data_IF_923130697047
#
_entry.id   IF_923130697047
#
_cell.length_a   1.000
_cell.length_b   1.000
_cell.length_c   1.000
_cell.angle_alpha   90.00
_cell.angle_beta   90.00
_cell.angle_gamma   90.00
#
_symmetry.space_group_name_H-M   'P 1'
#
loop_
_entity.id
_entity.type
_entity.pdbx_description
1 polymer ?
#
# COMPACT_ATOMS: atom_id res chain seq x y z
N UNK A 1 -4.75 23.98 -10.29
CA UNK A 1 -5.19 23.79 -8.21
C UNK A 1 -4.13 23.82 -8.20
N UNK A 2 -3.78 24.76 -7.24
CA UNK A 2 -2.68 24.56 -6.24
C UNK A 2 -2.26 22.72 -6.30
N UNK A 3 -0.99 22.24 -5.87
CA UNK A 3 -0.36 20.98 -5.89
C UNK A 3 -0.57 21.00 -3.91
N UNK A 4 -0.63 22.43 -3.16
CA UNK A 4 -0.55 21.93 -1.97
C UNK A 4 -1.66 22.65 -1.33
N UNK A 5 -2.73 22.40 -2.07
CA UNK A 5 -4.18 21.93 -1.43
C UNK A 5 -5.01 20.98 -0.93
N UNK A 6 -5.35 20.81 0.29
CA UNK A 6 -5.34 19.84 1.14
C UNK A 6 -6.74 19.06 0.06
N UNK A 7 -6.64 17.69 0.50
CA UNK A 7 -7.18 16.73 -0.59
C UNK A 7 -8.33 15.88 0.66
N UNK A 8 -9.31 15.16 0.53
CA UNK A 8 -10.10 14.14 1.19
C UNK A 8 -10.04 12.87 0.72
N UNK A 9 -9.65 11.96 1.60
CA UNK A 9 -9.37 10.48 1.12
C UNK A 9 -10.70 10.01 -0.03
N UNK A 10 -11.55 10.52 -0.61
CA UNK A 10 -12.38 10.11 -1.44
C UNK A 10 -11.88 11.02 -2.43
N UNK A 11 -11.20 11.72 -2.69
CA UNK A 11 -10.58 12.01 -3.71
C UNK A 11 -9.78 11.11 -4.89
N UNK A 12 -9.13 10.19 -4.20
CA UNK A 12 -8.05 9.42 -4.00
C UNK A 12 -8.84 7.89 -3.98
N UNK A 13 -9.11 7.29 -3.22
CA UNK A 13 -10.18 6.35 -3.46
C UNK A 13 -9.84 5.35 -4.43
N UNK A 14 -9.77 4.12 -4.00
CA UNK A 14 -9.60 3.36 -5.23
C UNK A 14 -10.12 1.94 -5.35
N UNK A 15 -11.43 1.48 -5.75
CA UNK A 15 -11.77 -0.36 -5.77
C UNK A 15 -11.54 -0.97 -7.18
N UNK A 16 -11.34 -2.20 -6.81
CA UNK A 16 -11.09 -2.78 -8.14
C UNK A 16 -11.11 -4.49 -7.48
N UNK A 17 -11.67 -5.15 -8.87
CA UNK A 17 -12.21 -6.95 -8.15
C UNK A 17 -11.24 -7.66 -9.36
N UNK A 18 -11.02 -8.75 -9.23
CA UNK A 18 -10.44 -10.35 -9.89
C UNK A 18 -10.67 -11.09 -9.38
N UNK A 19 -11.73 -11.77 -10.45
CA UNK A 19 -11.66 -13.19 -10.27
C UNK A 19 -11.06 -14.09 -10.16
N UNK A 20 -10.65 -14.47 -9.35
CA UNK A 20 -9.65 -15.65 -8.58
C UNK A 20 -9.63 -17.51 -9.97
N UNK A 21 -8.68 -17.16 -10.76
CA UNK A 21 -8.76 -18.20 -11.37
C UNK A 21 -7.89 -19.35 -11.21
N UNK A 22 -7.25 -20.39 -11.73
CA UNK A 22 -6.63 -21.58 -11.67
C UNK A 22 -5.11 -21.29 -11.64
N UNK A 23 -4.55 -20.34 -12.28
CA UNK A 23 -3.52 -19.81 -12.70
C UNK A 23 -2.95 -18.82 -10.88
N UNK A 24 -3.84 -18.97 -10.41
CA UNK A 24 -3.92 -17.54 -9.34
C UNK A 24 -2.93 -18.82 -7.79
N UNK A 25 -3.69 -20.00 -7.89
CA UNK A 25 -3.59 -21.07 -7.14
C UNK A 25 -1.90 -21.34 -6.21
N UNK A 26 -1.92 -22.20 -5.13
CA UNK A 26 -0.84 -22.56 -4.65
C UNK A 26 -0.84 -23.73 -4.71
N UNK A 27 0.05 -24.77 -4.40
CA UNK A 27 -0.32 -26.15 -4.33
C UNK A 27 -1.20 -26.95 -3.36
N UNK A 28 -2.04 -26.29 -2.67
CA UNK A 28 -3.00 -26.76 -2.05
C UNK A 28 -4.42 -26.36 -2.77
N UNK A 29 -4.00 -25.67 -3.80
CA UNK A 29 -5.69 -25.34 -4.35
C UNK A 29 -5.88 -24.31 -4.13
N UNK A 30 -5.71 -23.32 -3.20
CA UNK A 30 -5.64 -22.00 -2.38
C UNK A 30 -4.76 -21.00 -3.02
N UNK A 31 -5.69 -19.80 -3.52
CA UNK A 31 -5.03 -18.69 -3.87
C UNK A 31 -3.83 -18.18 -3.48
N UNK A 32 -2.55 -17.91 -4.13
CA UNK A 32 -1.02 -18.01 -3.81
C UNK A 32 -1.39 -16.53 -3.02
N UNK A 33 -0.67 -16.24 -1.74
CA UNK A 33 -0.53 -14.88 -0.68
C UNK A 33 0.13 -13.99 -1.43
N UNK A 34 1.18 -14.37 -2.65
CA UNK A 34 1.99 -13.54 -3.24
C UNK A 34 1.25 -12.53 -4.42
N UNK A 35 0.22 -13.23 -5.13
CA UNK A 35 -0.73 -12.72 -6.18
C UNK A 35 -1.57 -11.83 -5.35
N UNK A 36 -2.07 -12.07 -3.58
CA UNK A 36 -2.81 -10.97 -3.09
C UNK A 36 -2.38 -9.74 -2.89
N UNK A 37 -0.53 -10.33 -2.06
CA UNK A 37 -0.13 -8.80 -1.71
C UNK A 37 0.51 -7.72 -2.83
N UNK A 38 0.95 -8.38 -4.54
CA UNK A 38 0.73 -7.51 -5.51
C UNK A 38 -0.75 -7.09 -6.40
N UNK A 39 -1.49 -7.61 -5.94
CA UNK A 39 -2.77 -7.02 -5.73
C UNK A 39 -3.01 -5.55 -5.13
N UNK A 40 -2.90 -6.00 -3.96
CA UNK A 40 -3.21 -4.75 -3.01
C UNK A 40 -1.76 -3.44 -3.19
N UNK A 41 -0.50 -3.80 -3.15
CA UNK A 41 0.67 -3.14 -4.11
C UNK A 41 0.15 -2.20 -5.13
N UNK A 42 -1.12 -2.50 -6.07
CA UNK A 42 -1.19 -1.80 -7.00
C UNK A 42 -2.37 -1.21 -6.95
N UNK A 43 -3.30 -1.95 -5.79
CA UNK A 43 -4.43 -0.98 -6.31
C UNK A 43 -4.16 0.14 -4.68
N UNK A 44 -2.84 -0.07 -3.85
CA UNK A 44 -2.20 0.93 -2.83
C UNK A 44 -1.86 2.03 -3.88
N UNK A 45 -1.29 1.77 -4.58
CA UNK A 45 -0.46 2.73 -5.73
C UNK A 45 -1.31 3.54 -6.36
N UNK A 46 -2.41 3.38 -7.28
CA UNK A 46 -3.92 3.80 -7.98
C UNK A 46 -4.26 4.93 -6.91
N UNK A 47 -4.45 4.57 -5.21
CA UNK A 47 -4.73 5.86 -4.70
C UNK A 47 -3.24 6.75 -4.37
N UNK A 48 -2.22 5.97 -3.84
CA UNK A 48 -0.89 6.87 -3.78
C UNK A 48 -1.03 8.27 -5.29
N UNK A 49 -0.76 7.80 -6.04
CA UNK A 49 -0.81 8.54 -7.34
C UNK A 49 -2.09 9.21 -7.32
N UNK A 50 -3.03 8.99 -6.98
CA UNK A 50 -4.34 9.57 -7.30
C UNK A 50 -4.48 11.11 -6.68
N UNK A 51 -3.69 10.71 -5.12
CA UNK A 51 -3.61 11.62 -3.65
C UNK A 51 -2.30 12.73 -4.51
N UNK A 52 -1.07 11.99 -4.83
CA UNK A 52 0.50 13.01 -5.22
C UNK A 52 -0.43 13.74 -6.34
N UNK A 53 -0.98 12.87 -7.52
CA UNK A 53 -0.95 13.81 -8.86
C UNK A 53 0.96 13.19 -9.49
N UNK A 54 1.03 12.86 -8.78
CA UNK A 54 2.86 12.36 -8.95
C UNK A 54 3.41 10.97 -9.11
N UNK A 55 4.69 10.61 -9.43
CA UNK A 55 4.95 9.03 -8.96
C UNK A 55 5.17 8.74 -7.86
N UNK A 56 4.87 7.58 -7.80
CA UNK A 56 5.06 7.47 -6.46
C UNK A 56 5.76 5.62 -6.20
N UNK A 57 6.53 5.71 -5.09
CA UNK A 57 7.02 3.96 -4.75
C UNK A 57 6.62 3.80 -3.73
N UNK A 58 6.51 2.02 -3.74
CA UNK A 58 6.04 1.44 -2.33
C UNK A 58 7.74 1.68 -1.72
N UNK A 59 7.51 2.33 -0.59
CA UNK A 59 8.86 1.91 0.79
C UNK A 59 8.17 0.80 1.85
N UNK A 60 7.31 0.55 2.33
CA UNK A 60 7.15 -0.42 2.92
C UNK A 60 5.47 -1.12 3.05
N UNK A 61 5.65 -2.56 3.42
CA UNK A 61 4.44 -2.58 3.27
C UNK A 61 4.14 -3.14 5.02
N UNK A 62 3.64 -3.35 6.01
CA UNK A 62 3.10 -3.68 7.34
C UNK A 62 3.26 -4.65 7.36
N UNK A 63 2.65 -5.57 8.27
CA UNK A 63 2.99 -6.77 8.70
C UNK A 63 0.92 -7.52 8.00
N UNK A 64 1.21 -8.19 7.08
CA UNK A 64 -0.43 -8.99 7.00
C UNK A 64 -0.56 -10.59 7.07
N UNK A 65 -1.44 -10.19 7.89
CA UNK A 65 -2.19 -11.75 8.40
C UNK A 65 -2.85 -12.20 7.24
N UNK A 66 -3.26 -12.97 6.54
CA UNK A 66 -4.23 -14.14 6.36
C UNK A 66 -4.79 -15.00 6.72
N UNK A 67 -6.09 -14.21 7.28
CA UNK A 67 -6.64 -15.34 8.23
C UNK A 67 -7.56 -16.09 7.38
N UNK A 68 -8.09 -15.95 6.53
CA UNK A 68 -8.98 -16.83 5.79
C UNK A 68 -8.52 -17.42 4.32
N UNK A 69 -7.99 -18.29 4.00
CA UNK A 69 -7.85 -18.66 2.30
C UNK A 69 -8.98 -18.02 1.61
N UNK A 70 -8.32 -17.86 0.10
CA UNK A 70 -9.01 -17.63 -0.82
C UNK A 70 -8.98 -18.57 -1.75
N UNK A 71 -9.75 -18.88 -2.59
CA UNK A 71 -10.36 -19.88 -3.35
C UNK A 71 -10.61 -19.68 -4.71
N UNK A 72 -9.94 -20.08 -5.33
CA UNK A 72 -10.04 -20.21 -7.24
C UNK A 72 -11.87 -20.03 -7.19
N UNK A 73 -12.18 -18.91 -8.33
CA UNK A 73 -13.96 -18.52 -8.21
C UNK A 73 -14.17 -17.68 -7.59
N UNK A 74 -13.74 -17.26 -6.05
CA UNK A 74 -14.10 -16.33 -5.54
C UNK A 74 -13.37 -14.89 -6.38
N UNK A 75 -14.34 -14.04 -6.11
CA UNK A 75 -14.43 -12.59 -6.71
C UNK A 75 -13.29 -11.64 -5.51
N UNK A 76 -12.03 -11.12 -6.24
CA UNK A 76 -11.58 -10.63 -4.75
C UNK A 76 -12.03 -9.12 -5.42
N UNK A 77 -12.20 -8.61 -4.05
CA UNK A 77 -12.39 -6.86 -3.96
C UNK A 77 -11.46 -6.06 -3.24
N UNK A 78 -10.98 -5.46 -3.76
CA UNK A 78 -9.56 -4.64 -3.16
C UNK A 78 -9.83 -3.12 -2.87
N UNK A 79 -10.29 -2.52 -1.64
CA UNK A 79 -10.35 -1.41 -1.43
C UNK A 79 -9.55 -0.78 -0.67
N UNK A 80 -8.92 0.26 -1.54
CA UNK A 80 -7.48 1.08 -1.24
C UNK A 80 -8.35 2.62 -0.66
N UNK A 81 -7.68 3.27 0.38
CA UNK A 81 -7.70 4.69 0.53
C UNK A 81 -6.65 5.63 1.51
N UNK A 82 -6.24 6.83 1.07
CA UNK A 82 -5.27 7.37 1.80
C UNK A 82 -5.81 7.23 3.49
N UNK A 83 -4.84 7.03 4.32
CA UNK A 83 -5.16 7.06 5.57
C UNK A 83 -4.13 8.44 6.37
N UNK A 84 -3.09 8.46 5.83
CA UNK A 84 -1.96 9.49 6.57
C UNK A 84 -1.50 10.30 5.68
N UNK A 85 -0.95 11.53 5.50
CA UNK A 85 0.26 12.20 4.27
C UNK A 85 1.12 12.71 5.51
N UNK A 86 2.14 12.69 5.82
CA UNK A 86 3.39 13.50 6.00
C UNK A 86 3.66 14.21 5.28
N UNK A 87 5.20 14.36 4.63
CA UNK A 87 5.41 15.47 4.04
C UNK A 87 5.68 15.27 3.15
N UNK A 88 6.42 13.99 2.50
CA UNK A 88 6.64 13.02 1.23
C UNK A 88 6.19 11.84 0.98
N UNK A 89 5.68 11.33 1.84
CA UNK A 89 5.17 10.05 2.28
C UNK A 89 3.62 10.09 2.90
N UNK A 90 3.01 9.01 2.47
CA UNK A 90 1.47 8.50 2.59
C UNK A 90 1.40 6.83 3.03
N UNK A 91 0.45 7.05 4.24
CA UNK A 91 0.01 5.64 4.51
C UNK A 91 -1.24 5.26 3.53
N UNK A 92 -1.14 3.92 2.74
CA UNK A 92 -2.25 3.38 2.31
C UNK A 92 -2.69 2.59 3.17
N UNK A 93 -3.95 2.39 3.31
CA UNK A 93 -5.05 1.36 3.66
C UNK A 93 -5.43 0.85 2.52
N UNK A 94 -5.02 -0.76 2.38
CA UNK A 94 -5.91 -1.74 1.71
C UNK A 94 -6.79 -2.68 2.52
N UNK A 95 -8.22 -2.76 2.35
CA UNK A 95 -8.75 -3.58 2.49
C UNK A 95 -9.39 -4.70 1.96
N UNK A 96 -9.05 -6.26 2.23
CA UNK A 96 -9.22 -7.10 0.81
C UNK A 96 -10.90 -7.79 1.55
N UNK A 97 -11.56 -8.17 0.41
CA UNK A 97 -12.52 -8.88 0.75
C UNK A 97 -12.98 -10.02 -0.36
N UNK A 98 -13.47 -11.29 0.24
CA UNK A 98 -13.61 -12.66 -1.10
C UNK A 98 -15.37 -12.39 -0.93
N UNK A 99 -15.40 -12.40 -2.47
CA UNK A 99 -17.22 -13.39 -2.50
C UNK A 99 -17.06 -13.90 -3.26
N UNK A 100 -17.72 -15.35 -2.65
CA UNK A 100 -18.43 -16.54 -3.22
C UNK A 100 -19.21 -15.78 -4.34
N UNK A 101 -18.87 -16.48 -5.69
CA UNK A 101 -19.81 -15.92 -6.19
C UNK A 101 -21.47 -16.55 -6.38
N UNK A 102 -21.50 -17.55 -6.40
CA UNK A 102 -22.24 -18.17 -6.44
C UNK A 102 -23.44 -18.18 -5.44
N UNK A 103 -22.94 -17.34 -3.82
CA UNK A 103 -23.64 -17.58 -2.77
C UNK A 103 -23.71 -15.69 -2.52
N UNK A 104 -23.04 -15.37 -3.04
CA UNK A 104 -22.95 -13.97 -2.94
C UNK A 104 -22.44 -13.56 -1.07
N UNK A 105 -22.00 -14.57 -0.57
CA UNK A 105 -21.14 -14.88 0.42
C UNK A 105 -20.06 -13.98 0.48
N UNK A 106 -19.72 -12.73 1.20
CA UNK A 106 -18.31 -12.10 1.08
C UNK A 106 -18.00 -12.22 2.34
N UNK A 107 -16.61 -11.75 2.96
CA UNK A 107 -15.71 -12.36 3.53
C UNK A 107 -14.63 -11.36 3.88
N UNK A 108 -13.79 -10.86 5.19
CA UNK A 108 -13.06 -10.09 4.87
C UNK A 108 -11.51 -10.94 5.02
N UNK A 109 -10.98 -10.84 3.98
CA UNK A 109 -10.10 -11.92 4.17
C UNK A 109 -8.60 -11.07 5.40
N UNK A 110 -8.59 -9.97 4.80
CA UNK A 110 -7.11 -9.52 5.12
C UNK A 110 -7.16 -7.77 5.07
N UNK A 111 -6.44 -7.07 5.80
CA UNK A 111 -5.98 -5.46 5.66
C UNK A 111 -4.75 -5.47 5.81
N UNK A 112 -3.94 -4.44 5.19
CA UNK A 112 -2.73 -4.43 5.01
C UNK A 112 -2.52 -2.72 4.99
N UNK A 113 -1.20 -1.89 5.28
CA UNK A 113 -1.09 -0.63 5.44
C UNK A 113 0.19 -0.54 4.53
N UNK A 114 0.40 -0.02 3.98
CA UNK A 114 1.54 0.26 2.86
C UNK A 114 2.00 2.00 3.06
N UNK A 115 3.05 2.01 2.87
CA UNK A 115 3.98 3.59 2.67
C UNK A 115 4.38 3.49 2.01
N UNK A 116 4.02 4.97 0.99
CA UNK A 116 4.47 5.28 -0.41
C UNK A 116 4.79 6.34 -0.15
N UNK A 117 6.02 6.66 -1.00
CA UNK A 117 6.04 8.11 -1.11
C UNK A 117 6.70 9.10 -2.88
N UNK A 118 6.11 9.77 -2.54
CA UNK A 118 6.06 10.07 -3.79
C UNK A 118 7.57 10.75 -4.33
N UNK A 119 7.62 10.86 -5.63
CA UNK A 119 8.83 11.05 -6.49
C UNK A 119 9.35 11.84 -7.51
N UNK A 120 10.22 12.98 -8.00
CA UNK A 120 9.94 13.53 -8.94
C UNK A 120 10.86 12.81 -10.29
N UNK A 121 11.36 12.67 -11.20
CA UNK A 121 11.82 12.74 -12.77
C UNK A 121 12.91 11.38 -12.59
N UNK A 122 14.02 12.64 -11.00
CA UNK A 122 15.04 11.81 -10.90
C UNK A 122 15.07 10.93 -9.55
N UNK A 123 13.88 10.43 -9.59
CA UNK A 123 13.56 9.70 -8.12
C UNK A 123 13.68 10.67 -6.48
N UNK A 124 13.91 11.78 -6.51
CA UNK A 124 13.96 12.53 -5.06
C UNK A 124 12.60 12.78 -4.34
N UNK A 125 12.66 12.41 -3.34
CA UNK A 125 11.50 12.91 -2.74
C UNK A 125 10.57 14.14 -2.44
N UNK A 126 9.43 14.22 -2.92
CA UNK A 126 8.78 15.42 -2.97
C UNK A 126 7.38 15.64 -1.87
N UNK A 127 7.11 17.06 -1.98
CA UNK A 127 5.55 17.30 -1.04
C UNK A 127 4.36 17.12 -1.75
N UNK A 128 3.30 16.39 -0.67
CA UNK A 128 2.66 15.69 -1.15
C UNK A 128 1.72 16.60 -0.73
N UNK A 129 0.18 16.99 -1.36
CA UNK A 129 -0.87 17.44 -0.54
C UNK A 129 -1.19 16.87 0.69
N UNK A 130 -1.35 17.68 1.75
CA UNK A 130 -2.40 17.44 2.82
C UNK A 130 -3.06 16.65 2.88
N UNK A 131 -3.53 15.56 3.90
CA UNK A 131 -4.76 14.94 3.72
C UNK A 131 -6.10 16.07 4.44
N UNK A 132 -7.36 16.01 4.22
CA UNK A 132 -8.31 16.57 5.08
C UNK A 132 -9.29 15.51 4.80
N UNK A 133 -9.52 14.43 6.34
CA UNK A 133 -10.47 13.97 6.51
C UNK A 133 -11.74 13.93 6.70
N UNK A 134 -13.03 14.20 6.55
CA UNK A 134 -14.31 14.78 6.63
C UNK A 134 -15.26 13.71 7.41
N UNK A 135 -14.88 12.81 7.36
CA UNK A 135 -15.92 11.93 7.99
C UNK A 135 -15.51 11.08 8.74
N UNK A 136 -16.32 10.74 9.97
CA UNK A 136 -15.86 10.13 11.52
C UNK A 136 -15.01 8.64 10.88
N UNK A 137 -14.90 8.12 9.89
CA UNK A 137 -14.17 6.89 9.65
C UNK A 137 -13.18 7.18 9.16
N UNK A 138 -12.59 8.46 8.29
CA UNK A 138 -12.01 9.09 7.77
C UNK A 138 -10.95 9.27 9.03
N UNK A 139 -11.68 10.02 9.89
CA UNK A 139 -10.91 10.80 10.82
C UNK A 139 -10.17 9.45 12.15
N UNK A 140 -11.42 8.53 12.26
CA UNK A 140 -10.48 7.32 12.78
C UNK A 140 -9.67 6.39 12.21
N UNK A 141 -9.55 6.71 11.32
CA UNK A 141 -8.37 6.10 10.09
C UNK A 141 -7.08 6.70 9.93
N UNK A 142 -7.29 8.32 9.92
CA UNK A 142 -6.38 8.58 10.00
C UNK A 142 -5.52 9.12 11.42
N UNK A 143 -6.46 8.93 12.90
CA UNK A 143 -5.48 8.93 13.69
C UNK A 143 -5.11 7.74 14.14
N UNK A 144 -5.25 6.93 13.85
CA UNK A 144 -5.14 5.38 13.76
C UNK A 144 -3.55 5.34 12.83
N UNK A 145 -3.26 5.90 11.67
CA UNK A 145 -2.42 6.01 10.87
C UNK A 145 -1.16 6.51 11.58
N UNK A 146 -1.54 7.86 11.84
CA UNK A 146 -0.54 8.80 12.64
C UNK A 146 0.14 7.86 13.76
N UNK A 147 -0.35 7.32 14.59
CA UNK A 147 -0.09 6.57 15.57
C UNK A 147 0.73 5.37 15.00
N UNK A 148 0.24 4.53 13.79
CA UNK A 148 1.42 3.65 13.11
C UNK A 148 2.36 4.16 12.56
N UNK A 149 2.18 5.16 12.14
CA UNK A 149 4.07 6.12 11.54
C UNK A 149 4.62 6.46 13.03
N UNK A 150 3.93 6.23 14.11
CA UNK A 150 4.68 7.25 15.26
C UNK A 150 5.53 5.39 15.69
N UNK A 151 5.08 4.57 15.46
CA UNK A 151 5.88 3.13 16.10
C UNK A 151 7.06 3.16 15.18
N UNK A 152 6.81 3.03 13.51
CA UNK A 152 7.28 2.03 12.75
C UNK A 152 8.50 3.60 12.68
N UNK A 153 8.43 4.78 13.11
CA UNK A 153 9.59 5.65 13.35
C UNK A 153 10.83 5.48 14.67
N UNK A 154 10.20 4.95 15.65
CA UNK A 154 10.98 4.45 16.74
C UNK A 154 11.27 3.22 16.72
N UNK A 155 10.78 2.42 16.04
CA UNK A 155 11.24 0.66 15.75
C UNK A 155 12.62 1.01 14.30
N UNK A 156 12.43 1.84 14.06
CA UNK A 156 13.26 2.52 13.09
C UNK A 156 14.52 2.89 13.74
N UNK A 157 14.59 4.04 14.66
CA UNK A 157 15.50 4.26 15.18
C UNK A 157 16.11 3.26 16.28
N UNK A 158 15.51 2.59 16.71
CA UNK A 158 15.75 1.97 17.96
C UNK A 158 17.10 0.33 16.85
N UNK A 159 16.32 0.03 15.91
CA UNK A 159 17.50 -0.80 15.03
C UNK A 159 18.88 0.14 14.54
N UNK A 160 18.47 1.39 13.93
CA UNK A 160 19.50 2.38 13.70
C UNK A 160 20.69 2.46 14.72
N UNK A 161 19.99 2.28 16.13
CA UNK A 161 21.01 2.50 17.15
C UNK A 161 21.57 1.31 17.99
N UNK A 162 21.26 -0.16 17.27
CA UNK A 162 22.03 -1.51 17.43
C UNK A 162 22.53 -1.78 16.44
N UNK A 163 22.96 -1.25 15.37
CA UNK A 163 23.99 -1.70 14.21
C UNK A 163 25.09 -1.40 14.86
N UNK A 164 25.94 -2.55 14.58
CA UNK A 164 27.17 -3.01 15.10
C UNK A 164 28.31 -2.23 14.00
N UNK A 165 29.14 -1.04 14.43
CA UNK A 165 29.55 -0.35 13.06
C UNK A 165 30.43 -1.54 11.83
N UNK A 166 29.99 -1.32 11.21
CA UNK A 166 30.00 -2.19 9.87
C UNK A 166 30.46 -1.02 9.01
N UNK A 167 31.71 -0.92 9.30
CA UNK A 167 32.63 -0.19 8.05
C UNK A 167 33.16 -1.06 7.18
N UNK A 168 32.79 -0.83 5.78
CA UNK A 168 32.88 -1.34 4.54
C UNK A 168 31.79 -2.23 3.68
N UNK A 169 30.77 -1.45 3.25
CA UNK A 169 29.77 -2.09 2.32
C UNK A 169 29.75 -0.75 1.40
N UNK A 170 30.39 -1.05 0.49
CA UNK A 170 30.07 -0.36 -0.63
C UNK A 170 28.83 -0.26 -1.67
N UNK A 171 28.26 0.80 -1.92
CA UNK A 171 26.64 0.58 -2.03
C UNK A 171 26.53 -0.42 -3.49
N UNK A 172 25.75 -1.12 -3.79
CA UNK A 172 25.76 -1.92 -5.24
C UNK A 172 25.34 -1.17 -5.83
N UNK A 173 25.78 -0.67 -7.22
CA UNK A 173 25.35 0.14 -8.33
C UNK A 173 23.78 -0.74 -8.61
N UNK A 174 23.48 0.62 -9.03
CA UNK A 174 21.63 0.48 -9.63
C UNK A 174 21.64 -0.06 -10.77
N UNK A 175 20.91 -1.39 -11.65
CA UNK A 175 21.19 -2.18 -12.77
C UNK A 175 20.41 -0.73 -13.73
N UNK A 176 21.37 -0.79 -14.76
CA UNK A 176 21.52 -0.14 -15.81
C UNK A 176 20.33 -0.20 -16.66
N UNK A 177 19.26 0.23 -16.99
CA UNK A 177 18.34 0.19 -18.28
C UNK A 177 19.25 -0.58 -19.69
N UNK A 178 18.68 -0.89 -20.00
CA UNK A 178 19.01 -1.67 -21.50
C UNK A 178 18.28 -0.26 -22.44
N UNK A 179 19.07 -0.44 -23.19
CA UNK A 179 18.43 0.55 -24.60
C UNK A 179 17.20 -0.45 -25.34
N UNK A 180 16.19 0.49 -25.40
CA UNK A 180 15.34 -0.02 -26.63
C UNK A 180 15.83 0.10 -27.92
N UNK A 181 15.58 -0.89 -28.54
CA UNK A 181 15.84 -0.55 -29.96
C UNK A 181 14.29 -0.33 -31.18
#
# INVERSE_FOLDING_TARGET
MSLYSPRTPRESQHETSQLMMPEHANNLGHVFGGVILSMMDTAAAVAAFRHARNNCVTVSIDRVDFREPIHVGDLVVMKASVNYVGRTSMEIGVRVEAEELTTGRRRHTNSCYLTFVAVDRNGRPIEVPPLRPEMPDEVRRYEAAKERRRRRLEERHAEQGHAPDAAGATPAAAPTAAPTA
#
